data_IF_665096093707
#
_entry.id   IF_665096093707
#
_cell.length_a   1.000
_cell.length_b   1.000
_cell.length_c   1.000
_cell.angle_alpha   90.00
_cell.angle_beta   90.00
_cell.angle_gamma   90.00
#
_symmetry.space_group_name_H-M   'P 1'
#
loop_
_entity.id
_entity.type
_entity.pdbx_description
1 polymer ?
#
# COMPACT_ATOMS: atom_id res chain seq x y z
N UNK A 1 22.44 11.95 11.45
CA UNK A 1 22.58 11.32 10.04
C UNK A 1 22.78 9.83 10.10
N UNK A 2 23.76 9.07 10.99
CA UNK A 2 23.69 7.75 11.36
C UNK A 2 22.83 6.89 11.40
N UNK A 3 21.85 7.27 12.29
CA UNK A 3 20.27 6.83 12.24
C UNK A 3 19.50 6.55 11.34
N UNK A 4 19.61 7.40 9.98
CA UNK A 4 18.75 7.42 8.82
C UNK A 4 19.20 6.72 8.08
N UNK A 5 20.65 6.61 7.82
CA UNK A 5 20.89 5.59 6.52
C UNK A 5 20.92 3.95 7.54
N UNK A 6 20.67 3.98 8.81
CA UNK A 6 20.67 2.33 9.25
C UNK A 6 19.13 2.02 9.05
N UNK A 7 18.23 3.29 9.13
CA UNK A 7 16.21 2.52 8.64
C UNK A 7 16.31 2.60 7.12
N UNK A 8 16.96 3.55 6.14
CA UNK A 8 17.18 3.08 4.83
C UNK A 8 17.16 1.74 4.35
N UNK A 9 18.30 1.57 4.90
CA UNK A 9 19.13 0.35 4.62
C UNK A 9 18.56 -0.91 5.06
N UNK A 10 17.88 -0.90 6.46
CA UNK A 10 16.80 -1.88 6.96
C UNK A 10 16.22 -1.98 5.69
N UNK A 11 15.12 -0.94 5.04
CA UNK A 11 14.30 -0.96 4.20
C UNK A 11 14.24 -1.59 3.26
N UNK A 12 15.42 -1.48 2.31
CA UNK A 12 15.96 -1.44 1.72
C UNK A 12 15.77 -3.43 1.68
N UNK A 13 16.87 -3.65 2.67
CA UNK A 13 17.37 -5.56 3.19
C UNK A 13 15.84 -5.95 2.59
N UNK A 14 14.46 -5.72 3.41
CA UNK A 14 13.29 -5.81 3.47
C UNK A 14 12.80 -6.29 2.13
N UNK A 15 13.07 -5.02 1.47
CA UNK A 15 12.38 -4.70 0.08
C UNK A 15 12.66 -5.66 -0.56
N UNK A 16 14.34 -6.21 -0.70
CA UNK A 16 15.38 -7.19 -1.46
C UNK A 16 14.43 -8.65 -1.15
N UNK A 17 13.86 -8.82 0.05
CA UNK A 17 13.83 -9.95 0.50
C UNK A 17 12.27 -10.22 -0.25
N UNK A 18 11.30 -9.00 0.38
CA UNK A 18 9.97 -9.47 -0.21
C UNK A 18 10.27 -9.78 -2.35
N UNK A 19 10.86 -8.89 -2.76
CA UNK A 19 10.49 -8.59 -3.78
C UNK A 19 11.72 -9.98 -5.01
N UNK A 20 12.68 -10.71 -4.32
CA UNK A 20 12.89 -12.24 -4.40
C UNK A 20 12.23 -13.32 -3.93
N UNK A 21 11.04 -12.97 -3.00
CA UNK A 21 10.07 -13.89 -2.31
C UNK A 21 8.48 -13.75 -3.83
N UNK A 22 8.67 -12.72 -4.38
CA UNK A 22 7.56 -12.34 -5.09
C UNK A 22 8.32 -12.49 -6.63
N UNK A 23 9.16 -12.60 -7.14
CA UNK A 23 9.98 -13.18 -8.33
C UNK A 23 9.88 -14.69 -8.44
N UNK A 24 10.22 -15.52 -6.83
CA UNK A 24 10.19 -16.51 -7.22
C UNK A 24 8.74 -17.39 -6.72
N UNK A 25 7.69 -16.73 -6.85
CA UNK A 25 6.10 -17.29 -6.91
C UNK A 25 5.66 -17.45 -7.66
N UNK A 26 6.30 -16.57 -9.06
CA UNK A 26 5.69 -16.13 -10.38
C UNK A 26 6.03 -17.86 -11.24
N UNK A 27 4.77 -18.45 -11.47
CA UNK A 27 4.67 -19.66 -12.48
C UNK A 27 5.64 -19.83 -13.52
N UNK A 28 6.06 -20.52 -14.02
CA UNK A 28 7.43 -20.78 -14.85
C UNK A 28 6.64 -21.25 -16.32
N UNK A 29 5.08 -21.14 -16.48
CA UNK A 29 4.28 -21.77 -17.47
C UNK A 29 3.37 -20.71 -17.57
N UNK A 30 2.17 -20.64 -19.22
CA UNK A 30 1.28 -20.07 -18.78
C UNK A 30 1.56 -18.48 -19.50
N UNK A 31 0.70 -17.14 -19.78
CA UNK A 31 1.19 -16.27 -20.90
C UNK A 31 2.06 -15.21 -20.26
N UNK A 32 3.56 -15.69 -20.23
CA UNK A 32 4.34 -14.65 -19.86
C UNK A 32 4.54 -13.05 -19.78
N UNK A 33 4.49 -12.73 -21.16
CA UNK A 33 4.94 -11.87 -22.24
C UNK A 33 3.28 -10.81 -21.51
N UNK A 34 2.22 -11.39 -21.16
CA UNK A 34 0.99 -10.78 -21.30
C UNK A 34 0.32 -10.84 -19.69
N UNK A 35 1.23 -11.39 -18.56
CA UNK A 35 1.26 -11.19 -17.47
C UNK A 35 2.04 -11.60 -16.21
N UNK A 36 2.87 -12.38 -16.29
CA UNK A 36 3.68 -12.69 -15.53
C UNK A 36 4.94 -11.86 -15.48
N UNK A 37 5.43 -11.38 -16.75
CA UNK A 37 6.52 -10.37 -16.85
C UNK A 37 6.15 -9.12 -15.96
N UNK A 38 4.65 -8.77 -16.22
CA UNK A 38 4.09 -7.24 -15.77
C UNK A 38 4.77 -7.48 -14.37
N UNK A 39 4.10 -8.55 -13.60
CA UNK A 39 3.85 -8.66 -12.12
C UNK A 39 5.06 -9.14 -11.67
N UNK A 40 6.05 -9.39 -12.49
CA UNK A 40 7.68 -9.57 -11.83
C UNK A 40 8.27 -7.99 -12.45
N UNK A 41 8.00 -7.18 -13.31
CA UNK A 41 8.87 -6.47 -13.34
C UNK A 41 7.93 -5.35 -12.72
N UNK A 42 6.51 -4.96 -12.41
CA UNK A 42 6.24 -3.80 -11.76
C UNK A 42 6.50 -3.42 -10.58
N UNK A 43 6.96 -4.38 -9.74
CA UNK A 43 7.51 -4.27 -8.68
C UNK A 43 9.49 -3.92 -8.39
N UNK A 44 10.08 -4.11 -9.24
CA UNK A 44 11.03 -4.28 -9.76
C UNK A 44 11.50 -2.46 -9.99
N UNK A 45 10.66 -1.63 -10.27
CA UNK A 45 10.55 -0.17 -10.02
C UNK A 45 10.57 0.25 -8.64
N UNK A 46 11.49 -0.16 -7.95
CA UNK A 46 12.06 0.29 -7.07
C UNK A 46 10.69 0.61 -5.67
N UNK A 47 10.77 1.57 -4.55
CA UNK A 47 9.78 0.93 -3.60
C UNK A 47 10.54 1.50 -2.30
N UNK A 48 10.11 1.85 -1.28
CA UNK A 48 10.53 2.30 0.12
C UNK A 48 10.34 1.07 1.46
N UNK A 49 10.38 -0.22 1.03
CA UNK A 49 10.43 -1.29 1.73
C UNK A 49 9.55 -1.17 2.70
N UNK A 50 8.22 -0.19 3.02
CA UNK A 50 7.99 0.46 4.53
C UNK A 50 6.99 -0.70 4.86
N UNK A 51 6.63 -1.53 4.13
CA UNK A 51 5.43 -2.56 4.72
C UNK A 51 5.74 -3.87 4.94
N UNK A 52 6.96 -4.13 3.91
CA UNK A 52 7.97 -5.72 4.04
C UNK A 52 8.41 -5.10 5.54
N UNK A 53 9.31 -3.83 5.87
CA UNK A 53 10.28 -3.90 6.92
C UNK A 53 9.14 -3.35 8.21
N UNK A 54 7.90 -3.18 8.11
CA UNK A 54 7.18 -2.51 9.57
C UNK A 54 6.82 -4.27 10.02
N UNK A 55 6.46 -4.97 8.88
CA UNK A 55 6.16 -6.59 9.49
C UNK A 55 7.16 -7.41 9.55
N UNK A 56 7.90 -7.57 8.91
CA UNK A 56 9.89 -7.96 9.43
C UNK A 56 10.24 -7.81 10.73
N UNK A 57 9.70 -5.98 11.15
CA UNK A 57 10.58 -5.51 12.07
C UNK A 57 10.24 -5.76 13.59
N UNK A 58 8.66 -5.60 13.26
CA UNK A 58 7.69 -5.91 14.38
C UNK A 58 7.72 -7.22 15.18
N UNK A 59 7.73 -8.20 13.63
CA UNK A 59 8.17 -9.75 14.45
C UNK A 59 9.23 -9.76 14.82
N UNK A 60 10.60 -8.87 14.61
CA UNK A 60 11.90 -9.32 15.35
C UNK A 60 11.93 -8.55 16.68
N UNK A 61 11.06 -7.41 16.76
CA UNK A 61 11.03 -6.68 18.40
C UNK A 61 10.09 -7.70 19.06
N UNK A 62 9.89 -8.37 18.60
CA UNK A 62 8.61 -9.26 19.99
C UNK A 62 9.18 -10.94 19.74
N UNK A 63 10.86 -10.65 19.55
CA UNK A 63 10.81 -12.16 19.72
C UNK A 63 10.65 -13.12 18.27
N UNK A 64 9.93 -12.66 17.17
CA UNK A 64 9.96 -13.63 16.26
C UNK A 64 11.81 -13.70 15.58
N UNK A 65 11.23 -14.06 14.39
CA UNK A 65 12.86 -14.46 12.87
C UNK A 65 12.16 -14.02 11.79
N UNK A 66 13.13 -13.26 10.81
CA UNK A 66 12.04 -12.52 9.68
C UNK A 66 11.81 -13.89 8.96
N UNK A 67 12.10 -15.17 8.92
CA UNK A 67 11.45 -16.14 7.83
C UNK A 67 10.30 -16.40 8.30
N UNK A 68 10.07 -16.32 9.49
CA UNK A 68 8.21 -16.52 10.09
C UNK A 68 7.44 -15.48 9.52
N UNK A 69 7.85 -14.17 9.80
CA UNK A 69 7.15 -12.85 8.67
C UNK A 69 6.96 -12.79 7.43
N UNK A 70 8.22 -13.66 6.41
CA UNK A 70 8.77 -13.37 5.38
C UNK A 70 7.72 -13.11 4.36
N UNK A 71 6.77 -14.64 4.32
CA UNK A 71 5.53 -15.11 3.60
C UNK A 71 4.42 -13.57 3.44
N UNK A 72 4.12 -13.30 4.71
CA UNK A 72 3.40 -12.71 5.33
C UNK A 72 3.39 -11.15 4.73
N UNK A 73 4.90 -10.72 4.93
CA UNK A 73 5.56 -9.59 4.60
C UNK A 73 5.47 -9.78 2.67
N UNK A 74 5.94 -10.56 2.04
CA UNK A 74 5.40 -11.04 0.43
C UNK A 74 3.79 -10.53 0.23
N UNK A 75 3.11 -11.33 1.20
CA UNK A 75 1.62 -11.32 0.80
C UNK A 75 1.69 -9.48 0.50
N UNK A 76 1.79 -8.63 1.98
CA UNK A 76 1.78 -7.38 1.68
C UNK A 76 2.16 -6.72 0.79
N UNK A 77 3.35 -6.79 0.10
CA UNK A 77 4.36 -6.39 -0.74
C UNK A 77 3.61 -6.02 -2.01
N UNK A 78 2.65 -7.78 -2.53
CA UNK A 78 2.10 -7.77 -3.44
C UNK A 78 0.73 -7.34 -3.80
N UNK A 79 -0.28 -7.17 -2.51
CA UNK A 79 -1.21 -6.08 -2.79
C UNK A 79 -0.90 -4.66 -2.51
N UNK A 80 0.34 -4.70 -1.98
CA UNK A 80 0.43 -2.71 -2.23
C UNK A 80 0.63 -2.78 -3.62
N UNK A 81 1.26 -3.39 -4.13
CA UNK A 81 1.34 -3.24 -5.59
C UNK A 81 0.17 -3.46 -6.58
N UNK A 82 -0.38 -4.26 -6.47
CA UNK A 82 -1.83 -4.26 -6.60
C UNK A 82 -2.86 -2.92 -6.96
N UNK A 83 -3.04 -2.71 -5.33
CA UNK A 83 -3.16 -1.04 -5.26
C UNK A 83 -2.93 -0.31 -6.25
N UNK A 84 -1.32 -0.40 -6.68
CA UNK A 84 -0.94 0.81 -7.26
C UNK A 84 -1.34 0.96 -8.61
N UNK A 85 -1.46 -0.31 -9.37
CA UNK A 85 -1.34 -1.02 -10.75
C UNK A 85 -3.04 -0.52 -10.48
N UNK A 86 -4.08 -0.41 -10.06
CA UNK A 86 -5.93 -0.33 -9.70
C UNK A 86 -6.06 1.44 -9.71
N UNK A 87 -4.86 2.07 -8.67
CA UNK A 87 -5.33 3.13 -8.03
C UNK A 87 -4.24 4.13 -9.27
N UNK A 88 -3.36 3.49 -9.93
CA UNK A 88 -2.91 4.15 -11.22
C UNK A 88 -3.83 4.15 -12.95
N UNK A 89 -4.57 2.86 -12.58
CA UNK A 89 -5.78 2.97 -13.95
C UNK A 89 -7.41 4.08 -13.69
N UNK A 90 -7.49 3.67 -12.03
CA UNK A 90 -8.61 4.41 -11.67
C UNK A 90 -8.23 6.08 -11.75
N UNK A 91 -7.20 6.74 -11.72
CA UNK A 91 -7.03 8.03 -11.51
C UNK A 91 -6.08 8.58 -13.25
N UNK A 92 -5.78 7.69 -13.63
CA UNK A 92 -5.61 7.62 -15.31
C UNK A 92 -4.12 8.65 -15.15
N UNK A 93 -3.76 8.20 -14.13
CA UNK A 93 -1.65 8.58 -14.20
C UNK A 93 -1.33 7.99 -15.26
N UNK A 94 -0.36 9.17 -15.88
CA UNK A 94 0.48 8.60 -16.84
C UNK A 94 1.98 7.93 -16.52
N UNK A 95 2.22 7.93 -15.28
CA UNK A 95 3.94 7.92 -14.55
C UNK A 95 3.72 7.23 -13.47
N UNK A 96 4.48 6.35 -13.09
CA UNK A 96 4.56 5.90 -11.50
C UNK A 96 6.18 5.77 -11.37
N UNK A 97 6.72 5.94 -10.50
CA UNK A 97 8.22 5.73 -10.01
C UNK A 97 9.14 6.45 -10.97
N UNK A 98 8.76 7.17 -11.97
CA UNK A 98 9.39 7.79 -12.95
C UNK A 98 9.34 6.85 -14.20
N UNK A 99 8.46 6.25 -14.23
CA UNK A 99 8.77 5.17 -15.61
C UNK A 99 6.83 5.19 -15.95
N UNK A 100 6.56 4.73 -17.05
CA UNK A 100 4.97 4.88 -17.78
C UNK A 100 4.28 4.00 -16.60
N UNK A 101 3.10 3.97 -16.41
CA UNK A 101 2.25 3.86 -15.37
C UNK A 101 1.44 2.09 -16.27
N UNK A 102 0.94 0.97 -15.63
CA UNK A 102 0.89 -0.32 -17.00
C UNK A 102 -0.42 0.43 -18.07
N UNK A 103 -1.55 0.89 -17.73
CA UNK A 103 -2.32 0.97 -18.65
C UNK A 103 -1.80 2.02 -19.76
N UNK A 104 -1.20 3.38 -19.58
CA UNK A 104 -0.28 3.91 -20.41
C UNK A 104 0.26 3.03 -21.33
N UNK A 105 1.47 1.89 -20.98
CA UNK A 105 2.05 1.19 -21.84
C UNK A 105 1.87 0.16 -22.63
N UNK A 106 0.78 -0.69 -22.13
CA UNK A 106 -0.21 -1.95 -22.48
C UNK A 106 -1.32 -1.80 -22.58
N UNK A 107 -1.74 -0.70 -21.71
CA UNK A 107 -3.67 -0.27 -22.44
C UNK A 107 -4.21 -0.88 -20.66
N UNK A 108 -5.33 -0.21 -20.64
CA UNK A 108 -6.06 -0.60 -19.31
C UNK A 108 -6.70 -2.10 -19.36
N UNK A 109 -6.80 -2.79 -20.29
CA UNK A 109 -7.22 -3.96 -20.00
C UNK A 109 -6.10 -5.02 -19.06
N UNK A 110 -5.16 -4.64 -19.66
CA UNK A 110 -3.71 -5.44 -19.08
C UNK A 110 -3.62 -5.02 -17.81
N UNK A 111 -3.67 -4.04 -18.05
CA UNK A 111 -3.33 -3.34 -16.31
C UNK A 111 -3.93 -3.79 -15.31
N UNK A 112 -5.80 -3.83 -16.11
CA UNK A 112 -6.50 -4.20 -14.49
C UNK A 112 -6.38 -5.71 -14.40
N UNK A 113 -6.25 -6.17 -15.14
CA UNK A 113 -5.76 -7.87 -15.10
C UNK A 113 -4.50 -8.49 -14.58
N UNK A 114 -3.54 -7.30 -15.10
CA UNK A 114 -2.15 -7.67 -13.73
C UNK A 114 -2.18 -7.29 -12.36
N UNK A 115 -3.27 -6.20 -12.11
CA UNK A 115 -3.58 -5.87 -10.90
C UNK A 115 -4.24 -7.19 -10.09
N UNK A 116 -5.43 -7.76 -10.62
CA UNK A 116 -6.12 -8.81 -10.73
C UNK A 116 -5.09 -10.16 -10.42
N UNK A 117 -4.12 -10.34 -10.61
CA UNK A 117 -3.13 -11.47 -10.53
C UNK A 117 -2.14 -11.20 -9.60
N UNK A 118 -2.05 -10.29 -9.30
CA UNK A 118 -1.30 -9.48 -7.85
C UNK A 118 -2.00 -9.92 -6.55
N UNK A 119 -3.25 -9.44 -7.12
CA UNK A 119 -3.95 -9.50 -5.65
C UNK A 119 -4.13 -11.00 -5.46
N UNK A 120 -4.33 -12.12 -6.43
CA UNK A 120 -4.83 -13.61 -6.87
C UNK A 120 -3.38 -14.24 -5.79
N UNK A 121 -2.27 -13.66 -7.02
CA UNK A 121 -0.87 -14.64 -6.22
C UNK A 121 -0.72 -14.20 -5.12
N UNK A 122 -1.04 -13.13 -4.58
CA UNK A 122 -0.68 -12.67 -2.57
C UNK A 122 -1.18 -13.31 -1.82
N UNK A 123 -2.12 -14.48 -2.75
CA UNK A 123 -2.91 -15.42 -1.60
C UNK A 123 -1.53 -17.00 -1.21
N UNK A 124 -1.17 -17.28 -2.34
CA UNK A 124 0.27 -18.23 -2.33
C UNK A 124 0.85 -17.96 -1.63
N UNK A 125 1.70 -16.73 -0.86
CA UNK A 125 2.25 -17.18 0.21
C UNK A 125 1.59 -17.12 1.91
N UNK A 126 0.60 -16.66 1.78
CA UNK A 126 -0.36 -16.84 2.86
C UNK A 126 -0.59 -18.34 3.27
N UNK A 127 -0.86 -18.52 2.03
CA UNK A 127 -1.04 -20.20 2.34
C UNK A 127 0.26 -21.10 2.87
N UNK A 128 0.97 -20.51 2.17
CA UNK A 128 2.67 -21.00 2.70
C UNK A 128 2.88 -20.75 4.15
N UNK A 129 1.95 -20.35 4.95
CA UNK A 129 2.46 -19.90 6.15
C UNK A 129 2.06 -21.00 6.98
N UNK A 130 1.08 -22.15 5.78
CA UNK A 130 0.45 -23.14 7.06
C UNK A 130 1.21 -24.16 8.46
N UNK A 131 2.43 -24.73 7.15
CA UNK A 131 3.44 -25.51 7.63
C UNK A 131 4.52 -25.16 8.65
N UNK A 132 4.19 -23.81 8.41
CA UNK A 132 5.39 -22.50 9.54
C UNK A 132 5.12 -22.16 10.30
N UNK A 133 3.53 -21.70 10.45
CA UNK A 133 2.81 -20.68 11.21
C UNK A 133 1.52 -21.86 12.34
N UNK A 134 1.41 -22.71 11.46
CA UNK A 134 0.21 -23.95 12.26
C UNK A 134 -1.57 -23.31 11.71
N UNK A 135 -2.66 -23.57 11.43
CA UNK A 135 -3.57 -23.26 10.64
C UNK A 135 -4.07 -22.78 11.64
N UNK A 136 -4.53 -22.56 12.92
CA UNK A 136 -4.82 -21.23 13.74
C UNK A 136 -4.44 -19.84 13.60
N UNK A 137 -2.83 -19.66 13.39
CA UNK A 137 -2.01 -18.97 13.48
C UNK A 137 -2.10 -18.32 11.67
N UNK A 138 -2.53 -19.08 10.77
CA UNK A 138 -2.30 -18.54 9.81
C UNK A 138 -4.09 -18.22 9.29
N UNK A 139 -4.86 -18.45 9.56
CA UNK A 139 -5.76 -18.24 9.56
C UNK A 139 -5.88 -16.85 10.22
N UNK A 140 -5.61 -16.34 11.53
CA UNK A 140 -5.64 -15.48 12.40
C UNK A 140 -4.79 -14.02 10.71
N UNK A 141 -3.32 -14.32 10.53
CA UNK A 141 -2.89 -13.48 9.35
C UNK A 141 -3.57 -13.66 8.27
N UNK A 142 -4.68 -14.59 7.88
CA UNK A 142 -5.39 -14.64 6.73
C UNK A 142 -6.58 -13.10 7.34
N UNK A 143 -7.35 -13.34 7.91
CA UNK A 143 -8.25 -12.38 8.56
C UNK A 143 -7.72 -10.71 8.60
N UNK A 144 -6.33 -10.91 9.65
CA UNK A 144 -5.66 -9.46 9.22
C UNK A 144 -5.65 -8.46 7.78
N UNK A 145 -4.89 -9.83 6.93
CA UNK A 145 -5.30 -9.17 5.60
C UNK A 145 -6.39 -9.19 5.05
N UNK A 146 -7.51 -9.81 5.02
CA UNK A 146 -8.81 -9.92 4.74
C UNK A 146 -8.93 -8.70 5.25
N UNK A 147 -9.11 -8.13 6.44
CA UNK A 147 -9.56 -7.20 7.00
C UNK A 147 -8.80 -5.40 6.26
N UNK A 148 -7.70 -5.66 6.36
CA UNK A 148 -6.85 -4.75 6.06
C UNK A 148 -7.09 -4.54 4.16
N UNK A 149 -7.11 -5.74 3.11
CA UNK A 149 -7.81 -5.19 2.00
C UNK A 149 -8.88 -4.63 1.83
N UNK A 150 -10.17 -5.18 2.84
CA UNK A 150 -11.51 -4.51 2.51
C UNK A 150 -11.79 -3.40 2.92
N UNK A 151 -10.71 -2.84 4.09
CA UNK A 151 -10.26 -1.44 4.63
C UNK A 151 -9.63 -0.47 3.11
N UNK A 152 -8.80 -1.15 2.81
CA UNK A 152 -8.59 -0.37 1.55
C UNK A 152 -9.72 0.01 0.58
N UNK A 153 -10.13 -1.10 0.14
CA UNK A 153 -10.85 -0.81 -0.90
C UNK A 153 -12.26 -0.05 -0.47
N UNK A 154 -12.65 0.21 0.41
CA UNK A 154 -13.95 0.73 0.99
C UNK A 154 -12.95 2.25 1.17
N UNK A 155 -11.92 2.61 1.77
CA UNK A 155 -10.93 3.78 1.50
C UNK A 155 -11.27 4.67 0.06
N UNK A 156 -10.86 3.60 -0.91
CA UNK A 156 -10.54 3.92 -2.14
C UNK A 156 -12.37 4.48 -2.57
N UNK A 157 -13.36 3.56 -2.49
CA UNK A 157 -14.80 3.82 -3.48
C UNK A 157 -15.21 5.18 -2.57
N UNK A 158 -14.61 5.29 -1.34
CA UNK A 158 -15.09 7.04 -0.29
C UNK A 158 -14.45 7.83 -1.51
N UNK A 159 -13.26 7.92 -1.64
CA UNK A 159 -12.73 9.06 -3.05
C UNK A 159 -13.14 9.22 -4.02
N UNK A 160 -12.94 7.88 -4.40
CA UNK A 160 -13.75 7.98 -6.27
C UNK A 160 -15.61 8.00 -6.06
N UNK A 161 -16.38 8.18 -4.98
CA UNK A 161 -17.35 8.18 -5.05
C UNK A 161 -17.37 10.05 -4.82
N UNK A 162 -16.66 10.42 -3.41
CA UNK A 162 -16.25 12.27 -3.64
C UNK A 162 -16.00 12.61 -5.31
N UNK A 163 -15.30 12.18 -5.38
CA UNK A 163 -14.90 12.53 -7.34
C UNK A 163 -16.02 12.57 -8.15
N UNK A 164 -16.71 11.22 -8.30
CA UNK A 164 -17.99 10.98 -8.79
C UNK A 164 -18.99 11.94 -9.01
N UNK A 165 -19.24 12.54 -7.92
CA UNK A 165 -20.36 12.86 -7.40
C UNK A 165 -20.42 14.48 -6.90
N UNK A 166 -19.09 14.92 -7.42
CA UNK A 166 -18.39 16.14 -6.71
C UNK A 166 -18.89 16.68 -6.01
N UNK A 167 -18.33 15.89 -4.42
CA UNK A 167 -18.42 16.29 -3.58
C UNK A 167 -17.94 17.51 -2.79
N UNK A 168 -18.19 18.56 -2.31
CA UNK A 168 -17.86 19.54 -1.23
C UNK A 168 -17.59 19.87 -0.37
N UNK A 169 -19.17 19.47 0.46
CA UNK A 169 -19.37 19.55 1.87
C UNK A 169 -18.80 18.62 2.87
N UNK A 170 -17.18 18.43 2.76
CA UNK A 170 -16.98 17.21 3.61
C UNK A 170 -15.39 18.02 4.65
N UNK A 171 -15.68 17.42 5.75
CA UNK A 171 -15.05 18.19 6.92
C UNK A 171 -13.53 17.30 6.93
N UNK A 172 -12.60 17.54 7.67
CA UNK A 172 -11.22 17.17 7.81
C UNK A 172 -11.43 15.58 8.68
N UNK A 173 -12.22 15.49 8.95
CA UNK A 173 -12.61 13.95 9.96
C UNK A 173 -12.91 13.39 8.54
N UNK A 174 -13.39 13.55 7.99
CA UNK A 174 -14.40 12.84 6.52
C UNK A 174 -12.80 12.35 5.65
N UNK A 175 -11.92 13.49 5.73
CA UNK A 175 -10.78 13.15 5.12
C UNK A 175 -10.39 12.17 5.87
N UNK A 176 -10.03 12.00 7.36
CA UNK A 176 -8.98 11.49 8.00
C UNK A 176 -9.77 10.24 8.14
N UNK A 177 -10.85 10.14 8.03
CA UNK A 177 -11.75 8.49 8.04
C UNK A 177 -11.51 8.09 6.89
N UNK A 178 -11.49 8.34 5.58
CA UNK A 178 -10.90 8.08 3.91
C UNK A 178 -9.30 7.89 4.59
N UNK A 179 -8.97 8.46 4.64
CA UNK A 179 -7.15 7.78 4.93
C UNK A 179 -6.90 7.17 5.60
N UNK A 180 -7.56 6.93 6.93
CA UNK A 180 -7.79 5.69 8.03
C UNK A 180 -8.05 4.31 6.91
N UNK A 181 -8.69 4.28 6.42
CA UNK A 181 -9.39 3.59 5.39
C UNK A 181 -8.46 2.95 4.40
N UNK A 182 -7.99 3.96 3.36
CA UNK A 182 -7.43 4.04 2.14
C UNK A 182 -6.09 3.85 2.12
N UNK A 183 -5.33 4.32 3.23
CA UNK A 183 -3.76 4.16 3.47
C UNK A 183 -3.48 3.50 5.06
N UNK A 184 -3.78 4.35 6.22
CA UNK A 184 -3.39 3.67 7.62
C UNK A 184 -3.52 1.86 7.49
N UNK A 185 -4.57 1.66 7.42
CA UNK A 185 -4.51 0.01 7.52
C UNK A 185 -3.70 -0.86 7.09
N UNK A 186 -3.48 -0.57 5.75
CA UNK A 186 -2.41 -1.29 4.84
C UNK A 186 -1.28 -0.81 4.59
N UNK A 187 -0.44 0.25 5.22
CA UNK A 187 0.64 1.12 5.02
C UNK A 187 1.39 0.16 6.32
N UNK A 188 0.46 0.78 7.75
CA UNK A 188 0.82 1.24 9.26
C UNK A 188 0.21 0.01 9.99
N UNK A 189 -0.95 -0.28 9.92
CA UNK A 189 -1.38 -0.79 11.01
C UNK A 189 -1.28 -2.37 10.92
N UNK A 190 -1.65 -2.93 9.41
CA UNK A 190 -2.15 -4.52 9.67
C UNK A 190 -0.59 -4.66 9.38
N UNK A 191 0.74 -4.16 8.55
CA UNK A 191 1.81 -4.83 8.80
C UNK A 191 2.60 -4.83 10.09
N UNK A 192 2.30 -3.99 11.16
CA UNK A 192 3.16 -4.20 12.47
C UNK A 192 2.17 -5.17 13.11
N UNK A 193 0.88 -5.04 13.39
CA UNK A 193 -0.18 -6.39 13.90
C UNK A 193 0.47 -7.36 13.09
N UNK A 194 0.20 -7.79 12.05
CA UNK A 194 0.96 -9.41 11.31
C UNK A 194 2.11 -9.67 12.23
N UNK A 195 2.97 -8.94 12.36
CA UNK A 195 4.63 -8.81 12.64
C UNK A 195 4.11 -9.53 13.86
N UNK A 196 3.91 -8.65 15.03
CA UNK A 196 3.63 -8.89 16.50
C UNK A 196 2.09 -10.58 16.44
N UNK A 197 1.37 -10.34 15.83
CA UNK A 197 0.78 -11.52 16.19
C UNK A 197 1.82 -12.78 16.01
N UNK A 198 2.43 -12.63 14.33
CA UNK A 198 3.70 -14.28 14.28
C UNK A 198 4.38 -14.13 15.50
N UNK A 199 4.95 -13.03 16.07
CA UNK A 199 6.20 -13.04 17.01
C UNK A 199 5.57 -13.75 18.00
N UNK A 200 4.19 -13.39 18.62
CA UNK A 200 3.55 -13.97 20.03
C UNK A 200 2.98 -15.07 19.66
N UNK A 201 2.78 -15.59 18.64
CA UNK A 201 1.80 -16.89 18.90
C UNK A 201 0.34 -16.30 18.56
N UNK A 202 0.23 -15.05 18.59
CA UNK A 202 -0.75 -14.20 19.23
C UNK A 202 -1.27 -13.78 20.30
N UNK A 203 -0.69 -14.01 21.25
CA UNK A 203 -0.19 -13.98 22.87
C UNK A 203 -0.31 -11.84 22.87
N UNK A 204 -0.40 -11.34 22.05
CA UNK A 204 -0.27 -10.16 22.59
C UNK A 204 -1.16 -9.34 21.78
N UNK A 205 -1.35 -8.06 22.71
CA UNK A 205 -2.79 -6.58 22.58
C UNK A 205 -2.12 -6.30 21.33
N UNK A 206 -2.88 -6.55 19.61
CA UNK A 206 -2.69 -5.78 18.75
C UNK A 206 -3.80 -4.52 18.42
N UNK A 207 -4.64 -3.71 19.63
CA UNK A 207 -4.96 -2.67 19.23
C UNK A 207 -4.04 -1.51 20.03
N UNK A 208 -2.85 -1.43 20.18
CA UNK A 208 -1.80 -0.44 21.06
C UNK A 208 -1.18 -0.47 19.69
N UNK A 209 -0.81 -1.11 18.11
CA UNK A 209 -0.66 -0.23 16.81
C UNK A 209 -1.68 0.23 16.27
N UNK A 210 -3.11 0.75 16.24
CA UNK A 210 -3.87 0.82 15.71
C UNK A 210 -3.83 2.56 15.97
N UNK A 211 -3.23 2.96 17.27
CA UNK A 211 -3.26 4.68 17.38
C UNK A 211 -2.14 4.96 16.83
N UNK A 212 -0.87 4.36 16.93
CA UNK A 212 0.50 4.52 16.39
C UNK A 212 0.51 4.25 14.39
N UNK A 213 -0.17 3.17 14.20
CA UNK A 213 -0.48 2.90 12.86
C UNK A 213 -1.49 4.25 11.95
N UNK A 214 -2.17 4.38 12.73
CA UNK A 214 -3.39 5.72 12.48
C UNK A 214 -2.46 6.97 12.13
N UNK A 215 -1.88 7.61 13.22
CA UNK A 215 -0.85 8.63 13.13
C UNK A 215 0.42 8.67 12.19
N UNK A 216 0.80 7.45 11.65
CA UNK A 216 2.07 7.44 10.93
C UNK A 216 1.40 7.56 9.54
N UNK A 217 0.35 6.88 9.10
CA UNK A 217 -0.57 6.53 8.05
C UNK A 217 -0.96 7.80 7.66
N UNK A 218 -1.95 8.66 8.62
CA UNK A 218 -1.99 10.02 8.02
C UNK A 218 -1.21 10.81 7.60
N UNK A 219 0.03 10.79 8.69
CA UNK A 219 0.96 11.97 8.15
C UNK A 219 1.55 11.12 7.12
N UNK A 220 1.72 10.19 6.97
CA UNK A 220 2.37 9.62 5.20
C UNK A 220 1.44 9.75 3.92
N UNK A 221 0.36 10.12 4.31
CA UNK A 221 -0.74 10.46 2.98
C UNK A 221 -0.65 11.93 3.03
N UNK A 222 -0.88 12.53 3.91
CA UNK A 222 -0.61 13.85 4.23
C UNK A 222 0.46 14.70 3.50
N UNK A 223 1.49 13.76 3.98
CA UNK A 223 2.74 14.33 3.18
C UNK A 223 3.00 13.60 1.41
N UNK A 224 1.90 12.92 1.14
CA UNK A 224 1.78 12.15 -0.18
C UNK A 224 0.82 13.43 -1.27
N UNK A 225 0.23 13.89 -0.40
CA UNK A 225 -0.68 14.92 -1.04
C UNK A 225 -0.08 16.40 -0.90
N UNK A 226 1.04 16.86 -0.16
CA UNK A 226 1.67 17.81 -0.07
C UNK A 226 2.89 17.70 -1.00
N UNK A 227 3.56 16.78 -1.07
CA UNK A 227 3.97 17.00 -2.39
C UNK A 227 3.70 16.51 -3.98
N UNK A 228 2.98 15.84 -4.05
CA UNK A 228 1.55 16.51 -5.21
C UNK A 228 1.73 17.87 -5.80
N UNK A 229 1.38 18.55 -4.68
CA UNK A 229 1.16 19.83 -5.30
C UNK A 229 1.76 21.02 -4.80
N UNK A 230 3.17 20.72 -4.17
CA UNK A 230 4.44 21.55 -4.48
C UNK A 230 5.75 20.96 -4.46
N UNK A 231 6.18 19.47 -4.86
CA UNK A 231 7.65 18.40 -5.01
C UNK A 231 8.02 19.50 -6.52
N UNK A 232 9.27 19.04 -6.32
CA UNK A 232 9.88 19.14 -7.48
C UNK A 232 9.56 18.01 -8.38
N UNK A 233 8.98 18.47 -9.63
CA UNK A 233 8.76 17.52 -10.94
C UNK A 233 10.23 16.44 -10.79
N UNK A 234 11.30 16.93 -11.06
CA UNK A 234 12.10 16.20 -11.33
C UNK A 234 12.34 14.67 -10.00
N UNK A 235 11.93 14.74 -8.95
CA UNK A 235 11.83 14.24 -7.71
C UNK A 235 10.74 13.44 -7.46
N UNK A 236 9.57 13.86 -8.18
CA UNK A 236 8.45 13.13 -6.80
C UNK A 236 8.07 11.90 -7.96
N UNK A 237 8.26 11.81 -9.14
CA UNK A 237 7.85 10.57 -9.86
C UNK A 237 6.56 10.08 -10.42
N UNK A 238 5.81 11.32 -9.65
CA UNK A 238 4.77 11.11 -10.57
C UNK A 238 4.46 12.35 -11.21
N UNK A 239 3.17 12.67 -11.63
CA UNK A 239 2.57 13.88 -11.86
C UNK A 239 2.41 15.27 -11.05
N UNK A 240 2.89 16.60 -11.29
CA UNK A 240 2.70 17.50 -10.78
C UNK A 240 0.83 17.88 -10.47
N UNK A 241 0.19 18.10 -9.46
CA UNK A 241 -1.05 18.45 -9.47
C UNK A 241 -1.58 17.35 -9.98
N UNK A 242 -1.37 16.47 -10.30
CA UNK A 242 -2.57 15.18 -10.62
C UNK A 242 -3.91 15.43 -10.12
N UNK A 243 -3.66 15.65 -8.15
CA UNK A 243 -4.46 15.42 -7.53
C UNK A 243 -5.81 16.54 -7.43
N UNK A 244 -5.44 17.57 -8.35
CA UNK A 244 -5.88 18.33 -8.64
C UNK A 244 -6.94 18.47 -10.24
N UNK A 245 -6.30 17.80 -10.99
CA UNK A 245 -6.50 17.39 -12.59
C UNK A 245 -7.52 15.96 -12.03
N UNK A 246 -7.58 15.23 -11.02
CA UNK A 246 -8.03 14.41 -10.99
C UNK A 246 -9.62 14.70 -10.12
N UNK A 247 -9.37 15.43 -9.27
CA UNK A 247 -10.35 16.31 -8.40
C UNK A 247 -10.58 16.11 -7.14
N UNK A 248 -9.46 15.45 -6.87
CA UNK A 248 -9.02 14.51 -5.29
C UNK A 248 -9.80 15.56 -4.37
N UNK A 249 -10.31 15.24 -3.20
CA UNK A 249 -10.44 15.83 -2.44
C UNK A 249 -9.72 15.54 -0.70
N UNK A 250 -8.57 16.42 -1.40
CA UNK A 250 -7.14 15.73 -0.49
C UNK A 250 -7.90 17.12 0.62
N UNK A 251 -6.85 16.95 1.72
CA UNK A 251 -6.92 17.96 3.02
C UNK A 251 -6.96 18.98 2.94
N UNK A 252 -6.16 19.65 1.81
CA UNK A 252 -5.81 20.74 1.57
C UNK A 252 -7.10 21.20 1.03
N UNK A 253 -7.87 20.85 -0.49
CA UNK A 253 -8.89 21.58 -0.82
C UNK A 253 -10.27 21.47 -0.03
N UNK A 254 -10.19 20.37 0.55
CA UNK A 254 -10.82 20.36 1.67
C UNK A 254 -11.16 21.49 2.72
N UNK A 255 -9.99 22.23 3.21
CA UNK A 255 -9.41 23.58 3.66
C UNK A 255 -9.56 24.38 3.16
N UNK A 256 -9.66 24.59 2.00
CA UNK A 256 -10.30 25.90 1.12
C UNK A 256 -11.77 25.64 0.62
N UNK A 257 -12.15 24.26 0.54
CA UNK A 257 -13.80 24.67 0.60
C UNK A 257 -14.57 25.22 1.69
N UNK A 258 -13.68 24.73 3.25
CA UNK A 258 -14.49 25.33 4.66
C UNK A 258 -14.36 26.71 4.60
N UNK A 259 -13.04 27.44 4.36
CA UNK A 259 -12.75 28.51 4.70
C UNK A 259 -12.69 30.00 3.04
N UNK A 260 -12.65 29.38 2.15
CA UNK A 260 -12.84 30.26 0.86
C UNK A 260 -14.28 30.93 1.13
N UNK A 261 -14.17 31.98 0.51
CA UNK A 261 -15.50 32.71 0.01
C UNK A 261 -16.42 32.28 -1.16
N UNK A 262 -17.29 32.66 -0.76
CA UNK A 262 -18.94 31.90 -1.85
C UNK A 262 -18.09 31.98 -3.34
N UNK A 263 -17.13 33.21 -3.75
CA UNK A 263 -17.07 34.09 -4.73
C UNK A 263 -15.60 32.66 -5.62
N UNK A 264 -14.92 32.37 -3.95
CA UNK A 264 -13.40 31.39 -4.29
C UNK A 264 -13.89 29.97 -4.34
N UNK A 265 -15.24 29.83 -3.95
CA UNK A 265 -15.42 28.19 -4.33
C UNK A 265 -16.39 28.10 -5.59
#
# INVERSE_FOLDING_TARGET
MAGFELVERYLSECQELALAGILALLPAGGPRRHLYDLVGSYPQRGGKGLRPGLCIGTCRAFGGNTRSALNSAIALELFHNAFLVHDDVEDGSEYRRGLPTLHAEHGLAIAVNVGDAMNVLSIRPLMQNLPLLGPELTWRVFAEIEHMVRQSVEGQAMELGWVRDNQCDLSEDDYLRMTLKKTCWYTCIHPCRIGALIATAGGCDLDGFNRFGYYMGAAFQIQDDLLNLTGDRAKYGKEIGGDIWEGKRTLMLIHVFNHASPAEK
#
